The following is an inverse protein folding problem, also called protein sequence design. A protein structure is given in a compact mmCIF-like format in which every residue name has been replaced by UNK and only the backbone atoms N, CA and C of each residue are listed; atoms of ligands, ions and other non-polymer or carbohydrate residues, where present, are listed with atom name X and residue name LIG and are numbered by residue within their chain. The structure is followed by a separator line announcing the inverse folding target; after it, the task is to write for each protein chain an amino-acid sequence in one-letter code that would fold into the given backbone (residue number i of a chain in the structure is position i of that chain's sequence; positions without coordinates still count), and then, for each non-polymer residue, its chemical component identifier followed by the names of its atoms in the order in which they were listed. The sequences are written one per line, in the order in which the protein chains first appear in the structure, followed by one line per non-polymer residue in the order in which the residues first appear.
data_IF_365328688653
#
_entry.id   IF_365328688653
#
_cell.length_a   1.000
_cell.length_b   1.000
_cell.length_c   1.000
_cell.angle_alpha   90.00
_cell.angle_beta   90.00
_cell.angle_gamma   90.00
#
_symmetry.space_group_name_H-M   'P 1'
#
loop_
_entity.id
_entity.type
_entity.pdbx_description
1 polymer ?
#
# COMPACT_ATOMS: atom_id res chain seq x y z
N UNK A 1 12.52 -16.43 -14.85
CA UNK A 1 14.17 -16.01 -14.73
C UNK A 1 14.07 -16.20 -13.21
N UNK A 2 15.08 -17.36 -12.77
CA UNK A 2 15.32 -17.38 -11.14
C UNK A 2 15.74 -16.10 -10.61
N UNK A 3 15.11 -15.06 -10.03
CA UNK A 3 16.01 -13.97 -8.74
C UNK A 3 16.55 -15.07 -7.80
N UNK A 4 17.91 -14.84 -7.76
CA UNK A 4 18.86 -15.42 -6.51
C UNK A 4 18.18 -14.57 -5.34
N UNK A 5 17.78 -15.70 -4.18
CA UNK A 5 17.63 -15.23 -2.70
C UNK A 5 19.12 -14.03 -2.47
N UNK A 6 19.03 -13.45 -2.57
CA UNK A 6 19.77 -12.28 -1.69
C UNK A 6 19.83 -12.48 -0.11
N UNK A 7 20.02 -13.61 0.51
CA UNK A 7 20.34 -13.83 2.36
C UNK A 7 20.83 -12.23 2.26
N UNK A 8 19.64 -11.39 3.14
CA UNK A 8 20.41 -10.17 4.00
C UNK A 8 20.57 -11.11 5.29
N UNK A 9 22.32 -11.24 5.22
CA UNK A 9 22.63 -10.97 6.89
C UNK A 9 22.54 -10.14 7.24
N UNK A 10 21.51 -9.56 8.09
CA UNK A 10 21.63 -8.49 8.50
C UNK A 10 22.81 -8.42 9.91
N UNK A 11 23.86 -7.87 9.72
CA UNK A 11 25.13 -7.19 10.78
C UNK A 11 24.01 -5.85 10.75
N UNK A 12 23.69 -5.51 11.82
CA UNK A 12 22.97 -4.35 11.48
C UNK A 12 23.89 -3.60 13.03
N UNK A 13 24.72 -2.88 12.40
CA UNK A 13 25.85 -2.16 12.84
C UNK A 13 26.34 -0.60 12.37
N UNK A 14 24.97 -0.30 11.89
CA UNK A 14 25.17 1.28 11.66
C UNK A 14 24.47 2.07 12.39
N UNK A 15 24.88 2.70 13.69
CA UNK A 15 24.35 3.77 14.14
C UNK A 15 24.08 4.66 13.24
N UNK A 16 23.07 4.75 12.53
CA UNK A 16 22.56 6.19 12.13
C UNK A 16 21.76 6.69 13.52
N UNK A 17 22.78 8.07 13.97
CA UNK A 17 21.96 8.86 14.83
C UNK A 17 20.51 9.36 14.54
N UNK A 18 19.85 8.76 14.61
CA UNK A 18 18.75 8.93 14.20
C UNK A 18 18.15 10.96 15.29
N UNK A 19 17.88 11.57 14.27
CA UNK A 19 17.31 12.90 15.21
C UNK A 19 16.62 12.61 15.87
N UNK A 20 16.80 13.05 17.50
CA UNK A 20 15.82 13.26 18.88
C UNK A 20 14.39 13.25 18.32
N UNK A 21 13.45 12.68 18.67
CA UNK A 21 12.00 12.80 18.34
C UNK A 21 11.80 14.32 18.06
N UNK A 22 11.26 14.83 16.75
CA UNK A 22 11.17 15.94 16.53
C UNK A 22 9.93 16.72 17.56
N UNK A 23 9.70 17.33 18.28
CA UNK A 23 8.81 17.92 19.56
C UNK A 23 8.80 18.71 18.45
N UNK A 24 7.04 17.92 17.91
CA UNK A 24 5.82 18.37 17.05
C UNK A 24 5.01 18.64 18.15
N UNK A 25 4.16 20.17 17.85
CA UNK A 25 3.24 20.41 19.18
C UNK A 25 1.46 19.18 18.43
N UNK A 26 1.61 18.25 17.11
CA UNK A 26 0.82 17.95 16.91
C UNK A 26 1.12 15.94 16.11
N UNK A 27 0.44 15.35 16.25
CA UNK A 27 0.31 14.23 15.52
C UNK A 27 0.60 14.13 14.31
N UNK A 28 1.07 13.17 13.27
CA UNK A 28 1.01 12.83 12.28
C UNK A 28 -0.22 12.75 11.48
N UNK A 29 -0.69 13.24 10.38
CA UNK A 29 -1.93 12.99 9.94
C UNK A 29 -2.00 11.76 9.25
N UNK A 30 -3.36 11.10 9.14
CA UNK A 30 -3.92 10.19 8.72
C UNK A 30 -3.17 9.64 7.72
N UNK A 31 -2.80 8.71 7.38
CA UNK A 31 -2.09 7.91 6.02
C UNK A 31 -0.35 7.99 5.86
N UNK A 32 0.05 8.82 6.88
CA UNK A 32 1.13 9.15 7.04
C UNK A 32 1.44 8.18 7.83
N UNK A 33 2.73 7.61 7.43
CA UNK A 33 3.59 6.19 8.28
C UNK A 33 5.09 7.25 9.20
N UNK A 34 4.70 6.63 10.25
CA UNK A 34 5.90 6.73 11.42
C UNK A 34 6.66 5.49 11.64
N UNK A 35 7.82 5.80 12.09
CA UNK A 35 9.57 5.05 12.75
C UNK A 35 9.03 6.02 14.18
N UNK A 36 8.96 4.12 14.36
CA UNK A 36 9.10 4.56 16.01
C UNK A 36 9.95 3.33 16.56
N UNK A 37 11.37 4.11 16.85
CA UNK A 37 12.88 2.80 17.06
C UNK A 37 12.66 1.43 16.71
N UNK A 38 11.86 1.44 15.01
CA UNK A 38 11.98 0.69 14.01
C UNK A 38 10.90 -0.38 14.52
N UNK A 39 9.55 0.29 14.83
CA UNK A 39 8.27 -0.09 14.72
C UNK A 39 7.46 0.81 14.00
N UNK A 40 6.82 0.36 12.25
CA UNK A 40 6.34 0.65 11.67
C UNK A 40 5.16 1.23 12.02
N UNK A 41 4.41 2.01 11.95
CA UNK A 41 2.97 2.78 12.00
C UNK A 41 2.95 3.59 10.95
N UNK A 42 1.58 3.48 10.73
CA UNK A 42 0.49 3.85 9.55
C UNK A 42 -0.17 4.47 10.97
N UNK A 43 -0.56 6.01 10.97
CA UNK A 43 -1.38 6.85 11.50
C UNK A 43 -3.00 6.79 10.49
N UNK A 44 -3.99 6.85 11.18
CA UNK A 44 -5.08 6.34 10.73
C UNK A 44 -6.27 6.49 11.71
N UNK A 45 -7.40 7.15 11.47
CA UNK A 45 -8.51 7.67 12.42
C UNK A 45 -8.10 8.62 13.75
N UNK A 46 -6.66 8.92 13.45
CA UNK A 46 -5.87 9.22 14.91
C UNK A 46 -5.71 7.77 16.06
N UNK A 47 -5.45 7.06 15.36
CA UNK A 47 -4.64 5.74 16.15
C UNK A 47 -3.36 5.32 15.14
N UNK A 48 -2.68 4.35 15.82
CA UNK A 48 -1.55 3.92 15.27
C UNK A 48 -1.65 2.27 14.85
N UNK A 49 -1.61 1.96 13.92
CA UNK A 49 -1.66 0.77 13.24
C UNK A 49 -0.33 0.38 12.72
N UNK A 50 0.26 -1.21 13.44
CA UNK A 50 1.96 -1.31 13.38
C UNK A 50 1.81 -2.27 12.19
N UNK A 51 2.70 -2.75 11.23
CA UNK A 51 2.65 -3.25 10.79
C UNK A 51 4.02 -4.44 11.33
N UNK A 52 3.54 -5.73 11.62
CA UNK A 52 4.64 -6.79 12.03
C UNK A 52 5.96 -7.05 11.42
N UNK A 53 5.86 -7.14 10.27
CA UNK A 53 7.07 -7.30 8.99
C UNK A 53 7.16 -6.19 8.49
N UNK A 54 8.32 -6.10 7.34
CA UNK A 54 8.45 -5.86 6.05
C UNK A 54 7.76 -6.02 4.90
N UNK A 55 7.46 -7.17 4.86
CA UNK A 55 6.93 -7.41 3.60
C UNK A 55 4.97 -7.33 3.90
N UNK A 56 4.83 -7.36 5.08
CA UNK A 56 3.12 -6.83 5.27
C UNK A 56 3.33 -5.29 5.08
N UNK A 57 4.33 -4.37 5.43
CA UNK A 57 4.38 -3.14 4.89
C UNK A 57 4.56 -3.26 3.31
N UNK A 58 5.34 -3.58 2.86
CA UNK A 58 5.23 -4.03 1.38
C UNK A 58 4.34 -3.88 0.58
N UNK A 59 3.82 -5.01 1.09
CA UNK A 59 2.30 -5.90 0.51
C UNK A 59 1.31 -4.76 0.44
N UNK A 60 0.85 -4.20 1.28
CA UNK A 60 0.64 -2.82 1.26
C UNK A 60 1.07 -0.87 0.38
N UNK A 61 1.87 -1.55 -0.26
CA UNK A 61 2.17 -0.70 -1.00
C UNK A 61 3.02 1.05 -0.69
N UNK A 62 3.63 0.70 0.60
CA UNK A 62 4.36 1.29 1.37
C UNK A 62 5.90 1.32 0.73
N UNK A 63 6.85 2.25 1.25
CA UNK A 63 8.73 1.87 0.88
C UNK A 63 8.74 2.71 2.41
N UNK A 64 9.86 1.99 2.91
CA UNK A 64 10.83 2.61 3.85
C UNK A 64 11.01 3.94 3.74
N UNK A 65 11.32 4.92 2.78
CA UNK A 65 11.52 5.90 2.67
C UNK A 65 10.01 6.95 3.03
N UNK A 66 8.75 6.38 2.74
CA UNK A 66 7.80 6.90 2.85
C UNK A 66 7.75 7.07 4.80
N UNK A 67 8.24 6.63 5.41
CA UNK A 67 8.41 6.40 7.04
C UNK A 67 9.06 7.75 7.41
N UNK A 68 8.45 8.08 8.03
CA UNK A 68 8.96 9.46 9.03
C UNK A 68 9.55 9.25 10.37
N UNK A 69 10.16 9.85 11.17
CA UNK A 69 10.72 9.44 12.74
C UNK A 69 9.10 10.02 13.50
N UNK A 70 9.03 9.08 14.32
CA UNK A 70 7.75 9.50 15.23
C UNK A 70 8.18 10.16 15.95
N UNK A 71 7.13 11.49 16.61
CA UNK A 71 7.51 12.40 17.56
C UNK A 71 6.44 12.21 18.65
N UNK A 72 6.53 13.17 19.75
CA UNK A 72 5.79 13.00 20.90
C UNK A 72 4.47 13.10 21.26
N UNK A 73 3.71 13.60 19.84
CA UNK A 73 2.25 13.39 19.94
C UNK A 73 1.63 12.40 19.54
N UNK A 74 2.74 11.95 18.54
CA UNK A 74 2.38 10.16 17.52
C UNK A 74 2.29 9.22 19.16
N UNK A 75 3.44 9.68 20.03
CA UNK A 75 3.55 8.52 20.90
C UNK A 75 2.44 8.34 21.63
N UNK A 76 1.82 9.00 21.73
CA UNK A 76 0.34 9.46 22.84
C UNK A 76 -1.14 8.92 21.79
N UNK A 77 -1.14 8.46 20.73
CA UNK A 77 -2.01 8.01 19.61
C UNK A 77 -2.67 6.68 20.56
N UNK A 78 -3.50 6.19 20.43
CA UNK A 78 -4.17 4.68 21.10
C UNK A 78 -3.65 3.84 19.74
N UNK A 79 -3.16 2.20 20.35
CA UNK A 79 -2.75 1.55 19.60
C UNK A 79 -4.20 0.98 18.91
N UNK A 80 -4.34 0.58 17.28
CA UNK A 80 -5.27 -0.11 16.96
C UNK A 80 -5.34 -1.27 16.70
N UNK A 81 -4.34 -1.96 16.43
CA UNK A 81 -3.77 -3.38 16.13
C UNK A 81 -2.51 -3.56 15.15
N UNK A 82 -2.75 -4.59 14.31
CA UNK A 82 -2.06 -4.95 13.33
C UNK A 82 -2.37 -4.88 11.80
N UNK A 83 -1.80 -4.38 10.84
CA UNK A 83 -1.69 -4.34 9.57
C UNK A 83 -1.16 -5.55 8.72
N UNK A 84 -2.50 -6.10 8.64
CA UNK A 84 -2.42 -7.62 7.70
C UNK A 84 -1.97 -7.33 5.99
N UNK A 85 -1.47 -8.37 4.99
CA UNK A 85 -1.21 -8.13 3.98
C UNK A 85 -2.28 -7.80 2.99
N UNK A 86 -2.64 -6.36 2.03
CA UNK A 86 -3.08 -5.90 1.35
C UNK A 86 -4.24 -7.12 0.49
N UNK A 87 -5.38 -6.66 0.44
CA UNK A 87 -5.90 -7.26 -0.16
C UNK A 87 -5.80 -7.45 -1.74
N UNK A 88 -5.68 -8.68 -2.42
CA UNK A 88 -5.38 -8.51 -3.76
C UNK A 88 -3.21 -9.17 -3.87
N UNK A 89 -3.23 -9.10 -3.10
CA UNK A 89 -1.46 -9.70 -2.63
C UNK A 89 -1.34 -10.68 -3.13
N UNK A 90 -0.49 -11.26 -3.68
CA UNK A 90 0.31 -12.89 -3.53
C UNK A 90 1.20 -12.66 -2.67
N UNK A 91 1.02 -13.97 -1.66
CA UNK A 91 1.69 -14.09 -0.64
C UNK A 91 2.05 -14.89 -0.82
N UNK A 92 3.18 -15.90 -0.12
CA UNK A 92 3.60 -17.24 0.35
C UNK A 92 3.84 -17.43 1.93
N UNK A 93 3.69 -18.63 2.74
CA UNK A 93 4.40 -19.00 3.83
C UNK A 93 5.86 -18.62 3.99
N UNK A 94 6.61 -17.70 5.04
CA UNK A 94 7.61 -17.80 5.27
C UNK A 94 8.73 -19.08 5.75
N UNK A 95 7.57 -19.82 6.23
CA UNK A 95 7.98 -21.46 6.88
C UNK A 95 7.57 -22.10 5.83
N UNK A 96 6.95 -22.44 5.16
CA UNK A 96 6.42 -23.53 3.71
C UNK A 96 6.29 -22.57 2.76
N UNK A 97 6.93 -22.53 1.40
CA UNK A 97 6.98 -21.81 0.44
C UNK A 97 6.12 -22.40 -1.02
N UNK A 98 5.71 -23.97 -0.21
CA UNK A 98 5.34 -25.09 -1.39
C UNK A 98 4.14 -24.39 -1.82
N UNK A 99 3.04 -23.20 -1.45
CA UNK A 99 2.29 -22.78 -1.96
C UNK A 99 2.03 -21.27 -2.58
N UNK A 100 1.50 -20.69 -3.11
CA UNK A 100 1.34 -19.69 -3.09
C UNK A 100 -0.33 -18.86 -2.94
N UNK A 101 -0.62 -17.82 -2.72
CA UNK A 101 -2.32 -17.91 -1.55
C UNK A 101 -2.16 -16.08 -2.44
N UNK A 102 -3.80 -15.98 -2.08
CA UNK A 102 -4.36 -14.38 -2.69
C UNK A 102 -4.61 -14.25 -1.28
N UNK A 103 -4.43 -12.73 -0.88
CA UNK A 103 -4.63 -12.48 0.60
C UNK A 103 -5.97 -11.65 -0.11
N UNK A 104 -7.26 -11.59 0.89
CA UNK A 104 -8.35 -10.88 0.89
C UNK A 104 -9.21 -10.99 2.34
N UNK A 105 -9.89 -10.25 2.55
CA UNK A 105 -10.00 -9.65 3.63
C UNK A 105 -11.17 -11.02 4.40
N UNK A 106 -12.03 -12.24 3.35
CA UNK A 106 -12.41 -13.45 3.55
C UNK A 106 -11.31 -14.67 4.06
N UNK A 107 -9.93 -13.87 4.02
CA UNK A 107 -8.84 -14.81 4.23
C UNK A 107 -7.93 -15.58 3.02
N UNK A 108 -7.08 -16.11 3.28
CA UNK A 108 -5.86 -16.28 2.06
C UNK A 108 -6.73 -17.66 0.98
N UNK A 109 -6.40 -17.62 -0.12
CA UNK A 109 -7.21 -18.58 -1.26
C UNK A 109 -5.72 -18.73 -1.53
N UNK A 110 -5.66 -20.14 -1.58
CA UNK A 110 -4.32 -21.42 -1.99
C UNK A 110 -4.78 -20.74 -3.92
N UNK A 111 -3.48 -20.48 -4.14
CA UNK A 111 -3.78 -20.28 -6.08
C UNK A 111 -2.76 -21.67 -6.79
N UNK A 112 -2.52 -22.09 -7.82
CA UNK A 112 -1.69 -23.08 -8.33
C UNK A 112 -0.79 -21.93 -9.75
N UNK A 113 0.44 -22.45 -10.01
CA UNK A 113 1.30 -21.39 -10.91
C UNK A 113 0.39 -21.48 -12.62
N UNK A 114 -0.43 -22.63 -12.52
CA UNK A 114 -0.81 -22.64 -13.69
C UNK A 114 -2.23 -21.62 -13.69
N UNK A 115 -3.07 -21.72 -12.80
CA UNK A 115 -3.91 -20.50 -12.79
C UNK A 115 -3.61 -18.96 -12.82
N UNK A 116 -2.33 -18.68 -11.86
CA UNK A 116 -1.53 -17.50 -11.74
C UNK A 116 -0.91 -17.33 -13.70
N UNK A 117 -0.80 -18.48 -13.98
CA UNK A 117 -0.05 -18.42 -15.67
C UNK A 117 -1.29 -18.00 -16.79
N UNK A 118 -2.60 -18.89 -16.25
CA UNK A 118 -4.06 -18.58 -17.29
C UNK A 118 -4.34 -16.86 -17.07
N UNK A 119 -4.31 -16.75 -15.75
CA UNK A 119 -4.91 -14.95 -15.48
C UNK A 119 -3.77 -14.03 -15.61
N UNK A 120 -2.31 -14.45 -16.54
CA UNK A 120 -1.58 -13.16 -17.12
C UNK A 120 -0.86 -12.67 -15.89
N UNK A 121 -0.77 -13.31 -14.57
CA UNK A 121 -0.32 -12.66 -13.36
C UNK A 121 1.13 -13.64 -12.81
N UNK A 122 1.52 -14.44 -14.00
CA UNK A 122 2.84 -15.05 -13.28
C UNK A 122 3.83 -14.61 -13.27
N UNK A 123 4.50 -12.46 -13.30
CA UNK A 123 4.51 -11.52 -13.19
C UNK A 123 4.31 -10.61 -11.97
N UNK A 124 3.25 -10.85 -11.13
CA UNK A 124 2.75 -10.59 -10.07
C UNK A 124 3.92 -10.50 -9.09
N UNK A 125 4.35 -9.40 -8.29
CA UNK A 125 5.48 -9.67 -7.01
C UNK A 125 4.31 -10.58 -5.93
N UNK A 126 5.15 -11.31 -5.26
CA UNK A 126 4.86 -11.97 -4.60
C UNK A 126 5.79 -11.60 -2.93
N UNK A 127 5.11 -11.57 -2.15
CA UNK A 127 5.61 -11.76 -0.40
C UNK A 127 5.96 -12.19 0.73
N UNK A 128 6.95 -13.10 1.05
CA UNK A 128 6.67 -13.99 2.21
C UNK A 128 6.48 -13.63 3.69
N UNK A 129 5.43 -14.27 4.02
CA UNK A 129 5.09 -13.79 5.50
C UNK A 129 4.47 -15.10 6.52
N UNK A 130 4.46 -14.34 7.42
CA UNK A 130 4.42 -15.39 8.52
C UNK A 130 2.71 -16.20 8.10
N UNK A 131 1.75 -17.07 8.26
CA UNK A 131 0.79 -17.23 7.57
C UNK A 131 -0.29 -18.03 8.73
N UNK A 132 0.58 -17.82 10.04
CA UNK A 132 0.15 -18.94 11.03
C UNK A 132 -1.06 -18.19 11.59
N UNK A 133 -1.47 -16.52 11.69
CA UNK A 133 -2.88 -16.22 12.27
C UNK A 133 -3.79 -15.75 10.89
N UNK A 134 -3.28 -16.39 9.46
CA UNK A 134 -4.76 -15.95 8.71
C UNK A 134 -5.10 -16.82 8.51
N UNK A 135 -6.69 -16.83 8.39
CA UNK A 135 -7.31 -18.00 7.98
C UNK A 135 -7.49 -18.23 6.33
N UNK A 136 -7.32 -19.51 6.18
CA UNK A 136 -7.77 -20.10 4.85
C UNK A 136 -8.54 -20.00 4.41
N UNK A 137 -8.86 -19.95 3.61
CA UNK A 137 -10.51 -19.92 2.78
C UNK A 137 -10.02 -20.67 1.25
N UNK A 138 -11.29 -20.97 0.78
CA UNK A 138 -11.24 -21.95 -0.12
C UNK A 138 -10.54 -21.29 -1.60
N UNK A 139 -9.85 -22.33 -2.28
CA UNK A 139 -8.95 -22.30 -2.97
C UNK A 139 -9.44 -21.07 -4.40
N UNK A 140 -8.55 -20.34 -4.56
CA UNK A 140 -8.64 -19.77 -6.21
C UNK A 140 -8.49 -20.12 -7.16
N UNK A 141 -9.23 -20.30 -7.92
CA UNK A 141 -9.65 -20.87 -9.43
C UNK A 141 -9.63 -19.80 -10.21
N UNK A 142 -9.59 -20.86 -11.47
CA UNK A 142 -9.58 -19.65 -12.76
C UNK A 142 -11.45 -19.60 -12.78
N UNK A 143 -12.06 -20.37 -12.64
CA UNK A 143 -14.11 -20.39 -12.54
C UNK A 143 -14.09 -19.13 -11.21
N UNK A 144 -13.41 -19.08 -10.28
CA UNK A 144 -13.16 -18.16 -9.02
C UNK A 144 -13.53 -16.87 -9.27
N UNK A 145 -11.91 -16.50 -10.14
CA UNK A 145 -11.50 -15.48 -10.72
C UNK A 145 -12.56 -14.86 -11.40
N UNK A 146 -13.53 -15.48 -12.34
CA UNK A 146 -13.99 -14.76 -13.40
C UNK A 146 -15.47 -14.77 -12.88
N UNK A 147 -16.10 -15.59 -12.10
CA UNK A 147 -17.37 -15.69 -11.51
C UNK A 147 -17.73 -15.00 -10.10
N UNK A 148 -16.60 -14.90 -9.09
CA UNK A 148 -16.85 -14.37 -8.12
C UNK A 148 -15.86 -13.08 -7.94
N UNK A 149 -15.67 -12.00 -8.41
CA UNK A 149 -15.10 -10.64 -8.10
C UNK A 149 -14.54 -10.66 -6.99
N UNK A 150 -13.22 -10.82 -6.63
CA UNK A 150 -12.85 -10.77 -5.01
C UNK A 150 -12.40 -9.30 -4.53
N UNK A 151 -13.06 -8.41 -3.69
CA UNK A 151 -12.40 -7.23 -3.42
C UNK A 151 -11.14 -7.25 -3.01
N UNK A 152 -10.16 -5.95 -3.77
CA UNK A 152 -8.79 -5.79 -3.81
C UNK A 152 -8.22 -6.47 -4.84
N UNK A 153 -8.73 -7.21 -5.63
CA UNK A 153 -8.75 -7.74 -7.20
C UNK A 153 -8.44 -6.15 -8.16
N UNK A 154 -7.07 -6.57 -8.77
CA UNK A 154 -7.09 -5.24 -9.85
C UNK A 154 -7.98 -6.16 -11.05
N UNK A 155 -8.05 -5.38 -11.94
CA UNK A 155 -8.70 -6.08 -13.47
C UNK A 155 -8.12 -4.57 -14.41
N UNK A 156 -7.85 -5.51 -15.57
CA UNK A 156 -7.92 -4.57 -16.59
C UNK A 156 -8.93 -4.63 -18.08
N UNK A 157 -9.51 -3.67 -17.96
CA UNK A 157 -10.84 -3.92 -18.82
C UNK A 157 -10.41 -2.71 -20.31
N UNK A 158 -9.68 -3.27 -21.26
CA UNK A 158 -9.70 -2.21 -22.45
C UNK A 158 -8.54 -1.30 -22.20
N UNK A 159 -7.39 -1.33 -21.39
CA UNK A 159 -6.81 -0.45 -20.79
C UNK A 159 -7.01 -0.17 -19.81
N UNK A 160 -8.34 -0.11 -19.60
CA UNK A 160 -8.39 0.79 -18.06
C UNK A 160 -8.51 0.23 -17.32
N UNK A 161 -7.61 0.62 -15.96
CA UNK A 161 -7.88 -0.35 -14.80
C UNK A 161 -8.61 0.06 -13.44
N UNK A 162 -9.63 -0.71 -13.28
CA UNK A 162 -9.68 -0.97 -11.83
C UNK A 162 -9.50 -1.69 -10.79
N UNK A 163 -9.73 -1.03 -9.30
CA UNK A 163 -9.71 -1.91 -8.16
C UNK A 163 -11.17 -2.03 -7.97
N UNK A 164 -11.15 -3.53 -7.59
CA UNK A 164 -12.54 -4.41 -7.43
C UNK A 164 -12.88 -3.85 -5.69
N UNK A 165 -13.79 -3.16 -5.44
CA UNK A 165 -14.29 -2.97 -4.13
C UNK A 165 -15.53 -3.75 -3.85
N UNK A 166 -15.96 -3.63 -2.14
CA UNK A 166 -16.87 -4.51 -1.79
C UNK A 166 -18.38 -4.21 -2.73
N UNK A 167 -18.43 -2.73 -3.70
CA UNK A 167 -19.92 -2.58 -3.88
C UNK A 167 -19.86 -2.26 -5.23
N UNK A 168 -18.80 -2.58 -5.91
CA UNK A 168 -18.25 -2.05 -7.58
C UNK A 168 -17.23 -2.33 -7.76
N UNK A 169 -16.47 -1.89 -9.06
CA UNK A 169 -15.40 -1.63 -9.20
C UNK A 169 -14.82 0.25 -9.52
N UNK A 170 -14.11 0.19 -8.98
CA UNK A 170 -13.50 1.47 -9.03
C UNK A 170 -12.29 2.01 -10.08
N UNK A 171 -12.12 2.76 -10.79
CA UNK A 171 -11.64 3.00 -11.59
C UNK A 171 -10.57 4.11 -11.05
N UNK A 172 -9.02 3.88 -11.65
CA UNK A 172 -7.72 4.47 -11.53
C UNK A 172 -7.90 5.64 -12.68
N UNK A 173 -7.92 6.95 -12.66
CA UNK A 173 -7.87 8.12 -13.71
C UNK A 173 -6.76 8.46 -14.53
N UNK A 174 -5.90 8.24 -13.41
CA UNK A 174 -4.06 8.60 -14.01
C UNK A 174 -3.63 7.24 -13.36
N UNK A 175 -2.46 7.27 -14.24
CA UNK A 175 -1.08 6.12 -13.78
C UNK A 175 -0.69 6.71 -12.34
N UNK A 176 -0.74 8.00 -12.06
CA UNK A 176 -0.08 8.80 -10.47
C UNK A 176 -1.35 8.29 -9.53
N UNK A 177 -1.94 8.23 -9.53
CA UNK A 177 -3.21 7.54 -8.74
C UNK A 177 -2.69 5.99 -8.32
N UNK A 178 -2.79 4.96 -9.19
CA UNK A 178 -2.35 4.16 -9.47
C UNK A 178 -1.23 3.95 -8.51
N UNK A 179 -0.34 4.37 -8.65
CA UNK A 179 1.08 4.11 -8.34
C UNK A 179 1.41 4.51 -6.73
N UNK A 180 0.12 5.78 -6.20
CA UNK A 180 0.42 6.19 -4.85
C UNK A 180 -0.03 5.35 -4.13
N UNK A 181 -1.18 3.85 -4.93
CA UNK A 181 -1.07 2.61 -4.37
C UNK A 181 0.03 1.99 -3.65
N UNK A 182 1.06 1.40 -4.65
CA UNK A 182 2.46 1.20 -4.90
C UNK A 182 1.98 -0.25 -5.77
N UNK A 183 0.45 0.11 -6.42
CA UNK A 183 0.53 -1.16 -7.42
C UNK A 183 0.97 -1.12 -8.84
N UNK A 184 1.11 -2.23 -9.49
CA UNK A 184 1.94 -2.55 -10.73
C UNK A 184 0.98 -3.25 -11.43
N UNK A 185 1.39 -3.23 -13.01
CA UNK A 185 0.25 -3.50 -14.22
C UNK A 185 0.26 -4.73 -13.88
N UNK A 186 1.44 -5.64 -13.64
CA UNK A 186 1.70 -7.07 -13.66
C UNK A 186 0.87 -7.91 -12.69
N UNK A 187 -0.09 -7.17 -11.54
CA UNK A 187 -0.88 -7.30 -11.05
C UNK A 187 -2.36 -7.72 -11.19
N UNK A 188 -2.70 -6.47 -11.98
CA UNK A 188 -3.82 -6.84 -13.03
C UNK A 188 -4.35 -7.93 -14.28
N UNK A 189 -5.64 -8.29 -13.36
CA UNK A 189 -5.75 -9.53 -14.88
C UNK A 189 -6.64 -9.15 -15.71
N UNK A 190 -6.95 -9.94 -16.60
CA UNK A 190 -8.23 -9.23 -17.84
C UNK A 190 -9.19 -9.29 -17.30
N UNK A 191 -10.28 -8.26 -17.44
CA UNK A 191 -11.62 -8.51 -16.91
C UNK A 191 -12.34 -9.14 -17.51
N UNK A 192 -12.88 -10.31 -16.33
CA UNK A 192 -14.43 -10.97 -16.92
C UNK A 192 -15.59 -10.94 -17.19
N UNK A 193 -16.58 -11.26 -17.29
CA UNK A 193 -18.39 -10.59 -17.57
C UNK A 193 -18.60 -10.25 -16.22
N UNK A 194 -18.63 -11.26 -15.10
CA UNK A 194 -19.20 -10.78 -13.93
C UNK A 194 -18.59 -9.66 -13.48
N UNK A 195 -17.13 -9.33 -13.73
CA UNK A 195 -16.39 -8.19 -13.53
C UNK A 195 -17.16 -7.00 -13.99
N UNK A 196 -17.71 -7.30 -15.24
CA UNK A 196 -17.84 -6.00 -16.19
C UNK A 196 -19.47 -5.83 -15.57
N UNK A 197 -20.23 -6.55 -14.81
CA UNK A 197 -21.98 -6.36 -14.46
C UNK A 197 -21.60 -5.36 -13.00
N UNK A 198 -20.47 -5.32 -12.76
CA UNK A 198 -20.39 -4.45 -11.33
C UNK A 198 -20.47 -2.80 -11.24
N UNK A 199 -21.00 -2.45 -10.80
CA UNK A 199 -21.35 -1.14 -10.96
C UNK A 199 -19.84 -0.03 -10.78
N UNK A 200 -19.84 0.34 -11.85
CA UNK A 200 -18.84 1.56 -12.04
C UNK A 200 -18.99 2.28 -10.86
N UNK A 201 -17.78 2.80 -9.87
CA UNK A 201 -17.67 3.41 -8.93
C UNK A 201 -17.15 4.69 -8.93
N UNK A 202 -17.20 5.86 -8.59
CA UNK A 202 -16.27 7.23 -8.61
C UNK A 202 -14.91 6.59 -8.39
N UNK A 203 -13.99 7.14 -9.71
CA UNK A 203 -12.80 7.41 -9.69
C UNK A 203 -12.26 7.00 -8.14
N UNK A 204 -10.96 6.30 -8.03
CA UNK A 204 -10.08 6.54 -7.10
C UNK A 204 -9.34 7.36 -7.10
N UNK A 205 -9.70 8.91 -5.02
CA UNK A 205 -8.31 8.98 -5.56
C UNK A 205 -6.95 8.60 -4.84
N UNK A 206 -6.31 9.54 -5.21
CA UNK A 206 -4.37 9.14 -4.04
C UNK A 206 -4.29 8.76 -3.37
N UNK A 207 -3.63 7.53 -3.10
CA UNK A 207 -3.79 7.11 -1.32
C UNK A 207 -3.74 7.93 -0.46
N UNK A 208 -4.72 7.69 0.78
CA UNK A 208 -4.04 8.73 2.09
C UNK A 208 -2.61 8.77 2.39
N UNK A 209 -1.62 9.95 2.32
CA UNK A 209 -0.30 9.27 2.95
C UNK A 209 0.75 9.27 1.62
N UNK A 210 0.07 9.69 0.28
CA UNK A 210 0.18 9.68 -0.80
C UNK A 210 0.99 11.30 -1.24
N UNK A 211 2.60 11.32 -1.45
CA UNK A 211 3.07 13.12 -1.64
C UNK A 211 2.94 12.96 -3.16
N UNK A 212 2.74 13.95 -3.30
CA UNK A 212 1.94 14.30 -4.58
C UNK A 212 2.89 15.89 -5.46
N UNK A 213 3.62 15.17 -6.45
CA UNK A 213 4.62 16.58 -6.68
C UNK A 213 3.56 17.32 -8.03
N UNK A 214 3.13 18.11 -7.97
CA UNK A 214 1.86 18.80 -8.37
C UNK A 214 3.20 20.02 -9.22
N UNK A 215 3.34 20.02 -10.46
CA UNK A 215 4.33 21.06 -10.82
C UNK A 215 5.60 21.90 -10.65
N UNK A 216 5.71 21.19 -9.44
CA UNK A 216 6.93 21.74 -8.34
C UNK A 216 6.29 21.97 -6.92
N UNK A 217 5.14 21.60 -6.67
CA UNK A 217 4.83 22.07 -5.22
C UNK A 217 4.50 20.43 -4.67
N UNK A 218 4.89 20.25 -3.73
CA UNK A 218 4.74 18.78 -2.89
C UNK A 218 3.63 19.16 -1.76
N UNK A 219 2.69 18.19 -1.99
CA UNK A 219 1.61 17.89 -1.72
C UNK A 219 1.53 16.92 -0.57
N UNK A 220 1.39 16.24 0.55
CA UNK A 220 0.69 15.29 1.15
C UNK A 220 -0.90 15.06 1.42
N UNK A 221 -1.16 14.08 0.90
CA UNK A 221 -2.98 14.07 0.56
C UNK A 221 -3.28 13.09 1.85
N UNK A 222 -4.21 13.52 2.50
CA UNK A 222 -4.90 13.11 3.95
C UNK A 222 -6.73 13.31 4.17
N UNK A 223 -7.23 11.80 4.17
CA UNK A 223 -8.58 12.34 3.73
C UNK A 223 -9.19 13.48 3.08
N UNK A 224 -8.98 12.92 1.82
CA UNK A 224 -9.55 13.82 0.51
C UNK A 224 -8.67 15.21 0.51
N UNK A 225 -8.08 15.82 1.46
CA UNK A 225 -7.34 17.27 1.68
C UNK A 225 -5.81 17.05 0.81
N UNK A 226 -5.80 18.04 0.73
CA UNK A 226 -3.80 18.17 0.60
C UNK A 226 -3.42 19.66 1.43
N UNK A 227 -2.17 19.27 1.69
CA UNK A 227 -1.27 19.88 2.66
C UNK A 227 0.16 20.10 1.97
N UNK A 228 0.16 21.44 0.93
CA UNK A 228 1.51 21.64 0.34
C UNK A 228 2.87 21.38 1.41
N UNK A 229 3.38 21.38 1.25
CA UNK A 229 5.00 21.84 1.96
C UNK A 229 5.40 23.72 1.91
N UNK A 230 5.74 24.05 2.44
CA UNK A 230 5.94 25.78 2.23
C UNK A 230 7.45 26.00 1.92
N UNK A 231 8.22 24.65 2.24
CA UNK A 231 9.72 24.78 1.97
C UNK A 231 10.34 23.64 1.88
N UNK A 232 11.34 23.55 1.33
CA UNK A 232 11.67 22.48 0.53
C UNK A 232 12.40 21.82 2.25
N UNK A 233 12.95 22.47 2.92
CA UNK A 233 13.66 22.45 4.13
C UNK A 233 12.20 21.83 5.23
N UNK A 234 11.35 22.37 5.16
CA UNK A 234 9.66 21.52 5.92
C UNK A 234 9.51 20.09 5.48
N UNK A 235 9.87 20.06 3.99
CA UNK A 235 9.77 18.41 3.37
C UNK A 235 10.55 17.90 3.81
N UNK A 236 12.10 17.91 4.13
CA UNK A 236 13.24 16.97 4.16
C UNK A 236 13.20 16.98 5.85
N UNK A 237 13.01 18.08 6.81
CA UNK A 237 12.84 18.02 8.17
C UNK A 237 12.08 17.02 8.73
N UNK A 238 11.38 16.97 7.92
CA UNK A 238 10.23 15.82 8.50
C UNK A 238 10.21 14.20 8.39
N UNK A 239 11.53 13.83 7.07
CA UNK A 239 12.10 13.04 6.73
C UNK A 239 11.32 12.50 5.69
N UNK A 240 11.08 13.60 4.51
CA UNK A 240 10.61 12.92 3.47
C UNK A 240 11.92 13.14 2.52
N UNK A 241 11.91 11.83 1.34
CA UNK A 241 12.63 11.88 0.21
C UNK A 241 11.63 12.42 -1.14
N UNK A 242 11.96 13.52 -1.81
CA UNK A 242 11.47 13.63 -3.06
C UNK A 242 11.19 12.18 -4.03
N UNK A 243 11.77 11.23 -4.00
CA UNK A 243 11.92 10.11 -4.96
C UNK A 243 10.40 8.90 -4.65
N UNK A 244 10.07 9.38 -3.75
CA UNK A 244 8.50 8.98 -3.11
C UNK A 244 7.26 9.44 -3.60
N UNK A 245 7.66 10.43 -4.02
CA UNK A 245 6.31 11.40 -4.54
C UNK A 245 6.25 11.05 -6.04
N UNK A 246 4.68 11.04 -6.13
CA UNK A 246 4.20 10.54 -7.85
C UNK A 246 4.03 11.87 -8.30
N UNK A 247 4.35 12.46 -9.28
CA UNK A 247 4.03 13.42 -10.22
C UNK A 247 3.09 13.33 -10.59
N UNK A 248 1.52 14.17 -10.57
CA UNK A 248 0.51 14.47 -10.73
C UNK A 248 -0.04 15.55 -10.31
N UNK A 249 -1.38 15.55 -10.83
CA UNK A 249 -2.29 16.85 -10.16
C UNK A 249 -3.47 16.78 -9.17
N UNK A 250 -3.26 17.77 -8.51
CA UNK A 250 -4.04 18.02 -7.15
C UNK A 250 -4.91 19.03 -6.81
N UNK A 251 -5.48 19.38 -8.33
CA UNK A 251 -6.75 20.49 -8.60
C UNK A 251 -7.60 20.15 -7.63
N UNK A 252 -8.56 18.83 -7.68
CA UNK A 252 -9.38 18.17 -7.35
C UNK A 252 -9.63 18.45 -5.50
N UNK A 253 -8.50 18.43 -5.12
CA UNK A 253 -8.42 18.17 -3.96
C UNK A 253 -8.81 19.51 -2.61
N UNK A 254 -9.30 19.31 -1.59
CA UNK A 254 -9.05 20.40 -0.61
C UNK A 254 -8.07 21.05 -0.19
N UNK A 255 -7.98 22.37 0.15
CA UNK A 255 -6.59 23.09 0.63
C UNK A 255 -6.94 22.63 2.28
N UNK A 256 -5.77 22.17 2.59
CA UNK A 256 -5.64 22.21 4.04
C UNK A 256 -4.54 23.17 4.79
N UNK A 257 -4.11 22.96 5.50
CA UNK A 257 -2.88 24.10 5.64
C UNK A 257 -1.40 23.80 5.86
N UNK A 258 -0.85 24.06 4.79
CA UNK A 258 -0.02 23.70 4.63
C UNK A 258 1.32 23.51 5.76
N UNK A 259 2.36 22.68 5.56
CA UNK A 259 3.38 22.60 6.83
C UNK A 259 4.10 23.60 6.01
N UNK A 260 5.07 24.18 7.31
CA UNK A 260 6.29 25.10 7.16
C UNK A 260 7.27 24.79 6.44
#
# INVERSE_FOLDING_TARGET
MKTKSIIYLLSLSLFFSLPLAASADSAHKDGEIINDNGTIYLIKNQQCFAFRTAEEFFSNGYQFEMAVPANTADLTLPSAGIIKARDGSLVRDSRDTSAYYFAFATGLRKIGTDTLYLLGLEKQNYFEIDLSDYSIATAYSLSSAFESPQPGTLINDSGKIYLIAQNGRAPFSTPAIFYSYGYDFSAARLAGPEDLKLQELAPLPYRDGALVNDRGTIYLISNGTKFGFQTWNGFTSRGYEIKTAVSGDTSGYAQGINFD
#
